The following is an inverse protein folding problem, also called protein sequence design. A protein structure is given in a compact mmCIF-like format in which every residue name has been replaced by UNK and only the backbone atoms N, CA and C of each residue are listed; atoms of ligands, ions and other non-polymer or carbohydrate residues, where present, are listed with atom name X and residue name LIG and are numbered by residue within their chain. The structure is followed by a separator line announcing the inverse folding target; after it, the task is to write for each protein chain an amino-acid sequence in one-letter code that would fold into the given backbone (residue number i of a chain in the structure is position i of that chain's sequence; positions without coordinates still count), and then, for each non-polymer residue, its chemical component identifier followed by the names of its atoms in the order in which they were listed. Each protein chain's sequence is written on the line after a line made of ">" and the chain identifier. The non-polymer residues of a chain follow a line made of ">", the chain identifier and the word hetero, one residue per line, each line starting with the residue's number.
data_IF_159477752566
#
_entry.id   IF_159477752566
#
_cell.length_a   1.000
_cell.length_b   1.000
_cell.length_c   1.000
_cell.angle_alpha   90.00
_cell.angle_beta   90.00
_cell.angle_gamma   90.00
#
_symmetry.space_group_name_H-M   'P 1'
#
loop_
_entity.id
_entity.type
_entity.pdbx_description
1 polymer ?
#
# COMPACT_ATOMS: atom_id res chain seq x y z
N UNK A 1 31.03 -11.29 -20.44
CA UNK A 1 29.36 -10.15 -21.08
C UNK A 1 28.55 -9.59 -20.17
N UNK A 2 28.61 -8.38 -19.95
CA UNK A 2 27.64 -7.51 -18.69
C UNK A 2 26.17 -7.73 -19.95
N UNK A 3 25.00 -8.30 -19.62
CA UNK A 3 23.89 -8.40 -19.43
C UNK A 3 23.53 -6.89 -19.33
N UNK A 4 23.05 -6.07 -20.46
CA UNK A 4 23.11 -5.01 -20.57
C UNK A 4 21.28 -4.95 -20.03
N UNK A 5 20.87 -5.05 -18.76
CA UNK A 5 19.57 -4.86 -18.26
C UNK A 5 18.48 -3.91 -19.23
N UNK A 6 17.94 -4.33 -19.48
CA UNK A 6 16.76 -3.48 -20.24
C UNK A 6 15.69 -2.60 -19.30
N UNK A 7 16.23 -1.50 -20.34
CA UNK A 7 15.77 -0.23 -19.72
C UNK A 7 13.87 0.04 -19.68
N UNK A 8 13.50 -1.11 -18.86
CA UNK A 8 11.81 -1.44 -19.19
C UNK A 8 11.54 -0.25 -18.35
N UNK A 9 10.56 -0.14 -17.84
CA UNK A 9 10.22 1.25 -17.10
C UNK A 9 8.73 0.16 -16.25
N UNK A 10 8.52 -0.21 -14.59
CA UNK A 10 7.75 -1.15 -14.53
C UNK A 10 6.28 -0.65 -14.58
N UNK A 11 5.34 -1.90 -15.07
CA UNK A 11 4.01 -1.09 -15.18
C UNK A 11 3.66 -1.09 -13.70
N UNK A 12 2.01 -1.36 -14.14
CA UNK A 12 1.20 -1.08 -12.78
C UNK A 12 0.93 -2.64 -12.30
N UNK A 13 0.87 -3.03 -13.46
CA UNK A 13 0.10 -4.84 -13.12
C UNK A 13 1.63 -5.52 -12.90
N UNK A 14 2.28 -5.05 -12.86
CA UNK A 14 3.99 -6.11 -11.93
C UNK A 14 4.31 -5.32 -10.52
N UNK A 15 2.94 -4.31 -10.16
CA UNK A 15 2.11 -4.51 -8.52
C UNK A 15 1.55 -4.75 -8.16
N UNK A 16 1.08 -5.81 -6.77
CA UNK A 16 -0.27 -6.17 -6.49
C UNK A 16 -0.52 -5.60 -5.13
N UNK A 17 -1.37 -5.04 -4.63
CA UNK A 17 -1.76 -5.04 -3.75
C UNK A 17 -3.09 -5.89 -2.86
N UNK A 18 -3.13 -6.08 -1.32
CA UNK A 18 -3.77 -6.53 -0.86
C UNK A 18 -4.24 -6.01 0.55
N UNK A 19 -5.91 -6.23 1.12
CA UNK A 19 -6.23 -5.81 2.31
C UNK A 19 -6.24 -6.81 3.06
N UNK A 20 -6.70 -6.91 4.07
CA UNK A 20 -6.80 -7.53 4.85
C UNK A 20 -8.33 -7.79 5.81
N UNK A 21 -9.43 -8.49 4.98
CA UNK A 21 -10.60 -8.41 5.64
C UNK A 21 -11.09 -10.09 6.22
N UNK A 22 -11.66 -9.49 7.06
CA UNK A 22 -11.93 -11.36 7.90
C UNK A 22 -11.09 -12.15 7.93
N UNK A 23 -10.04 -11.72 8.57
CA UNK A 23 -8.96 -12.59 8.43
C UNK A 23 -8.03 -13.18 7.16
N UNK A 24 -8.64 -12.74 6.35
CA UNK A 24 -7.74 -12.93 4.94
C UNK A 24 -7.29 -11.84 3.92
N UNK A 25 -6.04 -11.93 3.45
CA UNK A 25 -5.95 -10.93 2.55
C UNK A 25 -6.38 -11.54 1.04
N UNK A 26 -6.99 -10.31 0.59
CA UNK A 26 -7.62 -10.16 -0.71
C UNK A 26 -7.30 -9.40 -1.28
N UNK A 27 -7.15 -9.55 -2.70
CA UNK A 27 -6.57 -8.65 -3.90
C UNK A 27 -6.95 -7.47 -3.97
N UNK A 28 -6.76 -6.34 -4.09
CA UNK A 28 -7.16 -4.91 -4.77
C UNK A 28 -7.26 -5.04 -5.98
N UNK A 29 -8.01 -5.56 -6.58
CA UNK A 29 -7.76 -5.75 -8.11
C UNK A 29 -9.01 -5.26 -9.26
N UNK A 30 -10.08 -6.18 -9.48
CA UNK A 30 -11.17 -5.37 -9.78
C UNK A 30 -11.70 -4.81 -9.15
N UNK A 31 -12.24 -3.42 -9.88
CA UNK A 31 -12.80 -2.03 -9.69
C UNK A 31 -12.02 -1.22 -9.42
N UNK A 32 -10.89 -1.62 -8.77
CA UNK A 32 -10.10 -0.47 -8.58
C UNK A 32 -9.20 0.46 -9.86
N UNK A 33 -9.67 1.64 -10.08
CA UNK A 33 -9.06 2.55 -10.91
C UNK A 33 -7.62 3.00 -10.92
N UNK A 34 -7.44 3.18 -8.88
CA UNK A 34 -6.32 3.80 -8.71
C UNK A 34 -6.13 3.14 -7.35
N UNK A 35 -4.51 3.43 -7.14
CA UNK A 35 -3.66 2.80 -5.76
C UNK A 35 -2.78 3.57 -5.74
N UNK A 36 -2.29 5.24 -5.14
CA UNK A 36 -1.29 5.35 -5.35
C UNK A 36 -0.58 5.21 -3.66
N UNK A 37 0.85 5.38 -3.76
CA UNK A 37 1.44 5.43 -2.39
C UNK A 37 2.18 6.82 -2.24
N UNK A 38 2.14 7.62 -1.17
CA UNK A 38 2.98 8.66 -0.95
C UNK A 38 3.89 8.54 0.70
N UNK A 39 4.62 8.42 0.19
CA UNK A 39 5.57 7.79 1.67
C UNK A 39 4.97 9.55 2.93
N UNK A 40 4.92 10.30 2.45
CA UNK A 40 4.90 11.57 2.99
C UNK A 40 6.19 12.07 3.99
N UNK A 41 7.55 12.48 3.05
CA UNK A 41 8.41 12.99 4.25
C UNK A 41 8.52 13.86 4.82
N UNK A 42 8.46 14.04 5.89
CA UNK A 42 8.83 15.55 6.64
C UNK A 42 10.06 15.85 6.26
N UNK A 43 10.53 16.80 6.28
CA UNK A 43 12.03 17.31 5.98
C UNK A 43 12.01 18.62 7.12
N UNK A 44 13.02 18.51 7.17
CA UNK A 44 13.87 19.72 8.82
C UNK A 44 14.76 20.76 8.30
N UNK A 45 15.17 21.72 8.04
CA UNK A 45 16.22 22.58 7.86
C UNK A 45 16.67 23.31 9.27
N UNK A 46 18.50 22.97 9.09
CA UNK A 46 18.97 24.23 9.89
C UNK A 46 20.30 24.52 9.45
N UNK A 47 20.26 25.72 9.58
CA UNK A 47 21.49 26.65 9.50
C UNK A 47 22.31 27.17 10.71
N UNK A 48 23.38 26.89 10.19
CA UNK A 48 24.38 27.71 11.84
C UNK A 48 24.88 28.77 11.43
N UNK A 49 25.65 29.30 12.08
CA UNK A 49 25.95 30.76 12.11
C UNK A 49 26.90 31.05 10.98
N UNK A 50 27.99 30.12 10.78
CA UNK A 50 29.15 29.99 9.45
C UNK A 50 28.36 29.22 8.50
N UNK A 51 27.48 28.78 8.33
CA UNK A 51 27.14 28.23 6.82
C UNK A 51 26.10 29.67 6.04
N UNK A 52 26.88 29.24 4.49
CA UNK A 52 26.72 29.82 3.63
C UNK A 52 24.65 29.55 3.36
N UNK A 53 24.44 28.42 3.93
CA UNK A 53 23.40 27.52 3.17
C UNK A 53 23.00 26.45 4.24
N UNK A 54 21.59 26.15 4.53
CA UNK A 54 20.75 25.37 5.24
C UNK A 54 21.11 24.20 4.80
N UNK A 55 20.83 22.99 5.99
CA UNK A 55 20.96 21.71 5.82
C UNK A 55 19.90 21.05 5.99
N UNK A 56 18.92 20.21 4.73
CA UNK A 56 17.78 19.40 5.61
C UNK A 56 18.18 18.05 5.39
N UNK A 57 17.22 17.52 6.50
CA UNK A 57 17.35 16.14 7.16
C UNK A 57 15.53 15.85 6.31
N UNK A 58 15.35 14.76 6.35
CA UNK A 58 14.18 13.66 6.75
C UNK A 58 14.07 13.47 7.83
N UNK A 59 13.04 13.98 9.16
CA UNK A 59 12.78 13.75 10.33
C UNK A 59 11.77 12.14 10.55
N UNK A 60 10.93 11.95 9.38
CA UNK A 60 9.44 11.45 9.66
C UNK A 60 9.15 10.78 8.43
N UNK A 61 7.99 9.96 8.66
CA UNK A 61 7.32 9.58 7.64
C UNK A 61 5.81 9.78 7.45
N UNK A 62 4.92 10.26 7.07
CA UNK A 62 3.27 10.30 7.47
C UNK A 62 3.08 9.70 5.96
N UNK A 63 3.06 8.40 5.59
CA UNK A 63 2.59 7.62 4.46
C UNK A 63 0.97 7.55 4.52
N UNK A 64 0.54 7.18 2.73
CA UNK A 64 -0.83 7.58 2.84
C UNK A 64 -0.59 6.79 1.32
N UNK A 65 -2.18 5.81 1.33
CA UNK A 65 -2.65 5.47 0.23
C UNK A 65 -3.72 5.79 -0.43
N UNK A 66 -3.85 6.79 -1.39
CA UNK A 66 -4.93 7.10 -1.99
C UNK A 66 -5.40 6.44 -3.46
N UNK A 67 -7.04 5.84 -3.28
CA UNK A 67 -7.35 4.78 -4.02
C UNK A 67 -8.80 5.24 -4.40
N UNK A 68 -9.20 5.28 -5.30
CA UNK A 68 -10.31 5.18 -6.48
C UNK A 68 -10.83 3.88 -7.06
N UNK A 69 -12.17 3.52 -6.42
CA UNK A 69 -12.84 2.33 -7.03
C UNK A 69 -14.46 2.17 -7.36
N UNK A 70 -14.51 1.66 -8.59
CA UNK A 70 -15.77 1.31 -8.78
C UNK A 70 -16.66 0.76 -7.48
N UNK A 71 -18.09 0.68 -6.85
CA UNK A 71 -18.75 0.04 -6.27
C UNK A 71 -19.10 -1.56 -6.87
N UNK A 72 -18.32 -2.31 -6.98
CA UNK A 72 -18.59 -3.65 -7.07
C UNK A 72 -19.52 -4.54 -6.19
N UNK A 73 -20.27 -4.76 -5.99
CA UNK A 73 -21.05 -5.52 -4.84
C UNK A 73 -20.06 -6.85 -4.38
N UNK A 74 -19.85 -7.62 -5.27
CA UNK A 74 -19.79 -8.86 -5.41
C UNK A 74 -18.07 -8.74 -4.84
N UNK A 75 -17.04 -7.48 -4.80
CA UNK A 75 -15.51 -7.70 -4.63
C UNK A 75 -15.69 -7.11 -2.88
N UNK A 76 -14.95 -8.31 -1.82
CA UNK A 76 -14.95 -8.09 -0.78
C UNK A 76 -14.08 -7.00 -0.19
N UNK A 77 -13.20 -6.23 -1.07
CA UNK A 77 -12.29 -5.27 -0.86
C UNK A 77 -13.24 -4.32 -0.38
N UNK A 78 -13.71 -4.33 -1.31
CA UNK A 78 -14.73 -2.94 -2.12
C UNK A 78 -15.95 -2.84 -1.07
N UNK A 79 -16.20 -3.55 -0.74
CA UNK A 79 -17.51 -4.15 0.18
C UNK A 79 -17.42 -3.79 1.82
N UNK A 80 -16.14 -4.35 1.86
CA UNK A 80 -15.27 -4.17 3.34
C UNK A 80 -15.22 -2.37 3.53
N UNK A 81 -14.56 -1.30 2.05
CA UNK A 81 -14.53 -0.42 2.42
C UNK A 81 -16.34 0.49 2.59
N UNK A 82 -16.26 -0.06 1.35
CA UNK A 82 -18.00 1.11 1.65
C UNK A 82 -18.33 0.71 3.12
N UNK A 83 -18.57 -0.38 3.65
CA UNK A 83 -19.13 -0.52 5.10
C UNK A 83 -18.34 0.65 6.11
N UNK A 84 -17.23 0.60 6.01
CA UNK A 84 -16.56 1.40 6.77
C UNK A 84 -16.93 3.20 6.44
N UNK A 85 -16.70 3.22 5.22
CA UNK A 85 -17.53 4.98 5.16
C UNK A 85 -19.32 4.66 5.84
N UNK A 86 -19.95 4.07 5.35
CA UNK A 86 -21.51 4.26 5.17
C UNK A 86 -21.75 3.95 7.10
N UNK A 87 -20.67 3.34 7.89
CA UNK A 87 -21.42 2.87 9.40
C UNK A 87 -19.99 4.31 9.81
N UNK A 88 -19.41 4.53 9.46
CA UNK A 88 -18.73 5.66 10.10
C UNK A 88 -17.44 5.18 11.12
N UNK A 89 -16.97 4.08 10.88
CA UNK A 89 -16.08 3.14 11.78
C UNK A 89 -14.75 4.16 11.72
N UNK A 90 -14.28 3.92 13.26
CA UNK A 90 -13.43 4.67 13.77
C UNK A 90 -12.61 4.08 15.13
N UNK A 91 -11.68 4.86 14.88
CA UNK A 91 -9.88 3.71 15.63
C UNK A 91 -9.97 2.29 14.96
N UNK A 92 -9.99 1.06 15.75
CA UNK A 92 -9.39 0.00 15.45
C UNK A 92 -10.29 -0.50 14.55
N UNK A 93 -11.81 -0.17 14.36
CA UNK A 93 -12.74 -0.74 13.74
C UNK A 93 -12.52 -0.09 11.86
N UNK A 94 -11.89 0.83 11.71
CA UNK A 94 -11.77 1.68 10.30
C UNK A 94 -9.73 1.03 10.54
N UNK A 95 -9.05 0.21 11.08
CA UNK A 95 -8.22 -0.25 10.97
C UNK A 95 -7.89 -1.56 10.29
N UNK A 96 -7.00 -1.99 8.97
CA UNK A 96 -6.68 -2.89 8.39
C UNK A 96 -5.17 -2.82 8.56
N UNK A 97 -4.78 -4.48 7.89
CA UNK A 97 -3.22 -4.99 7.55
C UNK A 97 -3.34 -4.73 6.00
N UNK A 98 -2.97 -4.38 5.35
CA UNK A 98 -2.30 -3.88 3.96
C UNK A 98 -0.93 -4.32 3.36
N UNK A 99 -0.86 -4.85 1.96
CA UNK A 99 0.34 -5.42 1.60
C UNK A 99 0.59 -4.77 0.72
N UNK A 100 1.79 -4.12 0.19
CA UNK A 100 2.27 -3.94 -1.18
C UNK A 100 3.06 -4.98 -1.46
N UNK A 101 2.86 -5.53 -2.90
CA UNK A 101 3.57 -6.97 -3.03
C UNK A 101 4.31 -6.53 -4.58
N UNK A 102 5.48 -6.56 -4.51
CA UNK A 102 6.68 -6.02 -6.21
C UNK A 102 6.51 -7.96 -6.81
N UNK A 103 5.62 -8.10 -7.69
CA UNK A 103 5.64 -8.87 -8.90
C UNK A 103 6.66 -9.48 -9.70
N UNK A 104 7.38 -7.99 -9.75
CA UNK A 104 9.11 -7.82 -10.43
C UNK A 104 10.10 -8.24 -9.90
N UNK A 105 10.09 -8.65 -8.36
CA UNK A 105 11.35 -9.00 -7.46
C UNK A 105 10.62 -10.34 -6.83
N UNK A 106 11.04 -11.22 -6.69
CA UNK A 106 11.37 -12.46 -6.60
C UNK A 106 11.76 -12.79 -4.94
N UNK A 107 11.20 -12.98 -3.94
CA UNK A 107 11.85 -13.24 -2.64
C UNK A 107 12.95 -14.35 -2.93
N UNK A 108 13.69 -13.54 -2.36
CA UNK A 108 15.34 -14.74 -1.91
C UNK A 108 14.95 -16.18 -1.03
N UNK A 109 15.36 -16.86 -1.71
CA UNK A 109 14.96 -18.04 -1.07
C UNK A 109 13.74 -19.21 -1.17
N UNK A 110 13.06 -18.30 -2.39
CA UNK A 110 11.67 -18.66 -2.67
C UNK A 110 12.42 -20.12 -3.67
N UNK A 111 11.51 -21.16 -3.28
CA UNK A 111 11.51 -22.15 -3.84
C UNK A 111 9.91 -22.86 -4.66
N UNK A 112 8.88 -21.90 -4.46
CA UNK A 112 7.56 -22.42 -4.97
C UNK A 112 7.17 -21.39 -6.61
N UNK A 113 8.09 -20.74 -6.29
CA UNK A 113 8.03 -19.29 -7.43
C UNK A 113 6.37 -18.16 -7.34
N UNK A 114 6.15 -18.40 -5.62
CA UNK A 114 5.08 -17.40 -6.17
C UNK A 114 5.24 -16.58 -4.52
N UNK A 115 6.25 -16.60 -4.28
CA UNK A 115 6.31 -15.86 -3.03
C UNK A 115 7.45 -14.86 -3.96
N UNK A 116 7.34 -13.13 -3.33
CA UNK A 116 7.48 -11.93 -4.03
C UNK A 116 8.13 -10.95 -2.82
N UNK A 117 8.67 -9.99 -2.84
CA UNK A 117 9.18 -8.93 -1.97
C UNK A 117 7.93 -8.41 -1.46
N UNK A 118 7.57 -7.88 -0.53
CA UNK A 118 6.41 -7.55 -0.24
C UNK A 118 6.67 -6.23 0.72
N UNK A 119 6.01 -5.33 1.22
CA UNK A 119 5.59 -4.54 2.93
C UNK A 119 4.67 -4.63 3.01
N UNK A 120 4.09 -4.67 4.10
CA UNK A 120 2.75 -5.09 5.05
C UNK A 120 3.22 -3.81 6.06
N UNK A 121 1.72 -3.23 5.89
CA UNK A 121 1.22 -1.44 6.42
C UNK A 121 0.15 -1.97 7.74
N UNK A 122 0.13 -1.44 8.34
CA UNK A 122 -0.84 -1.15 9.04
C UNK A 122 -1.64 0.21 8.66
N UNK A 123 -2.99 0.47 8.17
CA UNK A 123 -3.64 1.37 7.76
C UNK A 123 -4.75 1.60 8.52
N UNK A 124 -5.50 3.10 8.68
CA UNK A 124 -6.16 3.52 8.71
C UNK A 124 -6.65 3.96 7.58
N UNK A 125 -8.13 3.06 7.03
CA UNK A 125 -8.93 3.51 6.14
C UNK A 125 -9.73 4.66 6.33
N UNK A 126 -9.36 5.79 5.52
CA UNK A 126 -10.53 6.95 5.17
C UNK A 126 -11.28 6.92 4.01
N UNK A 127 -12.36 6.70 4.23
CA UNK A 127 -13.68 7.04 3.27
C UNK A 127 -14.47 7.82 2.88
N UNK A 128 -13.38 9.25 2.03
CA UNK A 128 -13.40 10.59 1.74
C UNK A 128 -15.11 10.79 0.93
N UNK A 129 -15.43 10.05 0.33
CA UNK A 129 -16.74 9.95 -0.82
C UNK A 129 -17.24 8.91 -1.40
N UNK A 130 -18.46 9.06 -1.63
CA UNK A 130 -18.79 8.24 -2.45
C UNK A 130 -20.23 9.22 -4.04
N UNK A 131 -19.07 8.89 -4.98
CA UNK A 131 -18.91 9.50 -5.95
C UNK A 131 -20.09 9.05 -6.88
N UNK A 132 -20.52 9.96 -8.27
CA UNK A 132 -21.00 9.31 -9.58
C UNK A 132 -20.48 9.57 -10.42
N UNK A 133 -19.88 8.48 -11.19
CA UNK A 133 -19.55 9.03 -12.62
C UNK A 133 -19.70 8.52 -13.32
N UNK A 134 -20.43 9.09 -14.18
CA UNK A 134 -21.25 8.98 -15.19
C UNK A 134 -22.81 7.95 -15.14
N UNK A 135 -22.99 7.84 -13.90
CA UNK A 135 -24.37 6.57 -13.97
C UNK A 135 -23.31 5.86 -13.30
N UNK A 136 -22.18 5.59 -13.01
CA UNK A 136 -21.72 4.52 -12.13
C UNK A 136 -21.70 5.18 -10.92
N UNK A 137 -21.85 4.60 -9.58
CA UNK A 137 -21.12 5.04 -8.32
C UNK A 137 -20.03 4.60 -7.99
N UNK A 138 -18.80 5.30 -6.99
CA UNK A 138 -17.42 4.89 -7.23
C UNK A 138 -17.34 5.21 -5.63
N UNK A 139 -15.96 4.87 -5.01
CA UNK A 139 -15.71 5.45 -3.57
C UNK A 139 -13.88 5.31 -3.95
N UNK A 140 -13.97 7.19 -2.94
CA UNK A 140 -12.61 7.36 -2.79
C UNK A 140 -12.26 7.68 -1.42
N UNK A 141 -10.99 7.23 -0.82
CA UNK A 141 -10.62 7.20 0.13
C UNK A 141 -8.97 7.19 0.22
N UNK A 142 -8.56 7.10 1.35
CA UNK A 142 -7.38 7.48 1.30
C UNK A 142 -6.90 6.00 2.75
N UNK A 143 -5.72 5.50 2.73
CA UNK A 143 -5.64 4.60 3.64
C UNK A 143 -3.94 5.21 4.16
N UNK A 144 -3.93 5.64 5.50
CA UNK A 144 -3.40 6.44 6.03
C UNK A 144 -2.33 5.12 7.37
N UNK A 145 -1.00 5.25 7.46
CA UNK A 145 -0.06 4.21 7.22
C UNK A 145 -0.33 4.18 9.13
N UNK A 146 -0.19 3.69 9.69
CA UNK A 146 0.07 3.74 11.33
C UNK A 146 1.41 3.20 11.63
N UNK A 147 2.60 3.56 11.50
CA UNK A 147 3.96 3.38 11.87
C UNK A 147 4.90 3.29 10.77
N UNK A 148 5.65 2.76 10.18
CA UNK A 148 6.67 2.17 9.77
C UNK A 148 6.41 0.98 9.21
N UNK A 149 6.31 0.70 7.50
CA UNK A 149 6.07 -0.95 6.57
C UNK A 149 7.15 -1.86 7.46
N UNK A 150 6.70 -3.02 7.44
CA UNK A 150 7.23 -4.65 8.06
C UNK A 150 7.77 -4.82 6.25
N UNK A 151 9.23 -4.90 6.30
CA UNK A 151 9.83 -5.68 4.84
C UNK A 151 9.60 -6.93 5.15
N UNK A 152 8.70 -8.04 3.82
CA UNK A 152 8.71 -9.30 3.66
C UNK A 152 8.79 -9.62 2.73
N UNK A 153 8.47 -10.91 2.98
CA UNK A 153 7.67 -11.47 1.51
C UNK A 153 6.28 -11.78 1.48
N UNK A 154 5.68 -12.07 0.66
CA UNK A 154 3.96 -12.14 0.29
C UNK A 154 3.99 -13.50 -0.83
N UNK A 155 3.06 -14.38 -0.21
CA UNK A 155 3.27 -15.84 -1.54
C UNK A 155 1.72 -15.49 -1.61
N UNK A 156 1.79 -15.20 -3.17
CA UNK A 156 0.45 -14.87 -3.62
C UNK A 156 -0.86 -16.04 -3.91
N UNK A 157 -0.05 -17.05 -3.74
CA UNK A 157 -0.88 -18.24 -4.11
C UNK A 157 -1.74 -18.49 -2.30
N UNK A 158 -1.30 -18.47 -1.59
CA UNK A 158 -1.23 -18.94 0.05
C UNK A 158 -1.75 -17.56 0.28
N UNK A 159 -1.67 -16.17 0.23
CA UNK A 159 -1.72 -15.45 0.36
C UNK A 159 -1.53 -14.87 1.90
N UNK A 160 0.06 -15.40 2.17
CA UNK A 160 0.79 -15.31 3.30
C UNK A 160 1.58 -14.23 3.39
N UNK A 161 2.03 -13.45 4.19
CA UNK A 161 2.55 -12.60 4.20
C UNK A 161 3.90 -12.69 5.56
N UNK A 162 5.30 -12.72 5.37
CA UNK A 162 6.33 -13.52 6.32
C UNK A 162 7.25 -12.59 6.22
N UNK A 163 7.14 -11.55 7.72
CA UNK A 163 8.35 -10.54 7.58
C UNK A 163 10.08 -11.66 7.70
N UNK A 164 10.33 -10.22 6.78
CA UNK A 164 11.94 -10.61 6.99
C UNK A 164 12.66 -10.73 8.55
N UNK A 165 13.45 -11.83 8.32
CA UNK A 165 14.49 -12.02 10.16
C UNK A 165 15.13 -10.68 9.86
N UNK A 166 14.53 -10.24 11.65
CA UNK A 166 15.46 -9.34 11.79
C UNK A 166 16.90 -9.75 12.14
N UNK A 167 17.64 -8.73 11.23
CA UNK A 167 19.30 -9.15 11.47
C UNK A 167 19.70 -8.26 12.31
N UNK A 168 19.45 -9.11 13.90
CA UNK A 168 20.65 -8.88 14.86
C UNK A 168 22.13 -8.58 14.61
#
# INVERSE_FOLDING_TARGET
>A
MAETASKTVKQRYQEASYLKVSEAFELMGSGFTELNEDPGAQTTSKKYINDKSSTSSITSYEGEHGFTADQIPSEVVIKDLISIGKERKTGADAEREFVRVDLDEKAEGDTSGTAFKARKFTVAAEISSFSDNDGELQVEGTLHDKGDPVMGKFDIKAKTFTPDSATE
#
